data_IF_361386716680
#
_entry.id   IF_361386716680
#
_cell.length_a   1.000
_cell.length_b   1.000
_cell.length_c   1.000
_cell.angle_alpha   90.00
_cell.angle_beta   90.00
_cell.angle_gamma   90.00
#
_symmetry.space_group_name_H-M   'P 1'
#
loop_
_entity.id
_entity.type
_entity.pdbx_description
1 polymer ?
#
# COMPACT_ATOMS: atom_id res chain seq x y z
N UNK A 1 -10.38 1.08 9.63
CA UNK A 1 -9.41 1.13 9.28
C UNK A 1 -9.20 0.09 7.87
N UNK A 2 -9.35 -0.30 6.52
CA UNK A 2 -9.36 -1.12 5.74
C UNK A 2 -9.13 -0.27 4.49
N UNK A 3 -9.18 0.89 4.10
CA UNK A 3 -8.85 1.35 2.89
C UNK A 3 -8.24 2.70 2.27
N UNK A 4 -6.56 2.83 2.81
CA UNK A 4 -5.86 4.14 2.51
C UNK A 4 -5.36 4.17 1.27
N UNK A 5 -5.15 2.87 0.31
CA UNK A 5 -4.90 3.55 -1.05
C UNK A 5 -6.00 2.57 -2.49
N UNK A 6 -7.38 2.24 -1.35
CA UNK A 6 -8.40 1.70 -2.86
C UNK A 6 -7.63 0.45 -3.14
N UNK A 7 -7.10 -0.35 -2.77
CA UNK A 7 -6.38 -1.96 -2.81
C UNK A 7 -7.26 -2.37 -1.80
N UNK A 8 -8.08 -3.88 -2.86
CA UNK A 8 -8.24 -4.86 -2.14
C UNK A 8 -7.56 -5.94 -1.61
N UNK A 9 -7.54 -5.75 -0.71
CA UNK A 9 -6.09 -6.68 -0.09
C UNK A 9 -6.72 -8.33 0.55
N UNK A 10 -6.48 -9.71 0.51
CA UNK A 10 -6.94 -11.06 1.22
C UNK A 10 -5.79 -11.78 1.50
N UNK A 11 -5.63 -12.35 2.34
CA UNK A 11 -4.48 -12.98 3.29
C UNK A 11 -4.69 -14.48 3.37
N UNK A 12 -4.43 -15.44 3.01
CA UNK A 12 -4.95 -17.08 3.07
C UNK A 12 -3.45 -17.47 3.60
N UNK A 13 -3.22 -18.00 4.90
CA UNK A 13 -1.79 -18.08 5.82
C UNK A 13 -0.59 -17.64 5.28
N UNK A 14 0.27 -17.83 4.31
CA UNK A 14 1.58 -17.43 3.84
C UNK A 14 1.02 -16.31 2.84
N UNK A 15 -0.01 -16.62 2.10
CA UNK A 15 -0.47 -15.81 0.84
C UNK A 15 -0.85 -14.62 1.05
N UNK A 16 -0.25 -13.43 0.70
CA UNK A 16 -0.95 -12.11 0.67
C UNK A 16 -1.50 -12.15 -1.06
N UNK A 17 -2.65 -11.53 -1.35
CA UNK A 17 -3.34 -10.97 -2.62
C UNK A 17 -3.86 -9.77 -2.47
N UNK A 18 -3.14 -9.20 -3.65
CA UNK A 18 -3.76 -7.58 -3.53
C UNK A 18 -4.32 -7.52 -4.95
N UNK A 19 -5.59 -6.65 -5.31
CA UNK A 19 -6.04 -6.11 -6.45
C UNK A 19 -5.90 -5.03 -6.66
N UNK A 20 -5.89 -4.30 -7.51
CA UNK A 20 -5.44 -2.66 -7.85
C UNK A 20 -4.92 -2.32 -8.88
N UNK A 21 -4.62 -1.16 -8.83
CA UNK A 21 -3.75 -0.41 -9.79
C UNK A 21 -1.83 -0.80 -9.89
N UNK A 22 -1.27 -0.86 -11.24
CA UNK A 22 -0.06 -1.74 -10.71
C UNK A 22 0.47 -0.88 -9.97
N UNK A 23 0.37 0.48 -10.11
CA UNK A 23 1.21 1.68 -9.21
C UNK A 23 0.66 1.03 -7.52
N UNK A 24 0.18 1.15 -7.38
CA UNK A 24 -0.95 0.92 -5.93
C UNK A 24 -0.51 -0.39 -5.58
N UNK A 25 -0.33 -1.70 -6.32
CA UNK A 25 0.55 -2.73 -6.17
C UNK A 25 2.22 -2.87 -5.69
N UNK A 26 2.60 -2.06 -6.24
CA UNK A 26 4.19 -1.59 -5.66
C UNK A 26 3.97 -1.33 -4.88
N UNK A 27 3.53 -0.22 -4.33
CA UNK A 27 3.53 0.39 -2.95
C UNK A 27 3.20 -0.91 -2.24
N UNK A 28 1.89 -1.54 -2.05
CA UNK A 28 1.53 -2.69 -1.33
C UNK A 28 2.22 -3.47 -1.12
N UNK A 29 3.27 -4.06 -2.06
CA UNK A 29 4.32 -4.98 -1.73
C UNK A 29 5.54 -4.09 -0.79
N UNK A 30 6.29 -3.42 -1.10
CA UNK A 30 6.99 -2.64 -0.02
C UNK A 30 6.29 -2.80 1.57
N UNK A 31 5.27 -2.30 1.48
CA UNK A 31 4.68 -2.57 2.85
C UNK A 31 4.24 -3.66 3.84
N UNK A 32 3.93 -4.53 2.64
CA UNK A 32 4.21 -5.92 3.48
C UNK A 32 5.60 -6.40 3.37
N UNK A 33 6.43 -5.93 2.35
CA UNK A 33 8.03 -6.48 2.94
C UNK A 33 8.44 -6.43 4.08
N UNK A 34 8.28 -4.26 4.43
CA UNK A 34 8.42 -4.01 5.42
C UNK A 34 8.05 -4.49 7.18
N UNK A 35 6.14 -5.05 7.01
CA UNK A 35 5.77 -5.69 8.00
C UNK A 35 6.85 -7.44 8.50
N UNK A 36 7.24 -7.78 7.26
CA UNK A 36 7.59 -8.99 6.84
C UNK A 36 9.02 -9.08 7.72
N UNK A 37 9.73 -7.75 7.69
CA UNK A 37 10.94 -7.77 8.11
C UNK A 37 10.95 -7.21 9.61
N UNK A 38 9.61 -7.23 9.60
CA UNK A 38 9.45 -7.02 11.48
C UNK A 38 9.27 -5.42 11.55
N UNK A 39 9.42 -4.25 10.50
CA UNK A 39 8.75 -3.16 10.83
C UNK A 39 7.79 -2.98 11.88
N UNK A 40 7.49 -1.67 12.83
CA UNK A 40 6.58 -1.50 13.36
C UNK A 40 5.25 -1.02 12.77
N UNK A 41 3.99 -1.20 12.58
CA UNK A 41 2.87 -0.79 12.07
C UNK A 41 3.23 0.42 11.75
N UNK A 42 2.89 1.52 13.01
CA UNK A 42 3.19 3.22 12.88
C UNK A 42 3.96 3.20 11.45
N UNK A 43 5.24 3.42 11.71
CA UNK A 43 6.18 3.54 9.87
C UNK A 43 5.37 3.31 8.88
N UNK A 44 4.63 1.71 9.04
CA UNK A 44 3.92 0.95 7.72
C UNK A 44 2.61 2.04 7.28
N UNK A 45 2.10 2.29 8.45
CA UNK A 45 0.89 2.77 7.69
C UNK A 45 1.61 4.83 7.94
N UNK A 46 2.04 5.16 8.04
CA UNK A 46 3.40 6.38 7.57
C UNK A 46 3.56 6.39 5.89
N UNK A 47 4.47 5.46 5.96
CA UNK A 47 5.09 4.68 4.36
C UNK A 47 3.75 4.94 3.54
N UNK A 48 2.20 4.43 4.01
CA UNK A 48 1.17 4.29 3.08
C UNK A 48 0.80 5.28 2.45
N UNK A 49 0.01 5.95 3.78
CA UNK A 49 -0.46 7.53 3.38
C UNK A 49 0.44 8.48 2.84
N UNK A 50 1.87 8.42 3.05
CA UNK A 50 2.64 9.35 2.04
C UNK A 50 2.65 9.37 0.76
N UNK A 51 2.80 7.76 0.58
CA UNK A 51 2.58 7.29 -0.92
C UNK A 51 1.16 7.15 -1.61
N UNK A 52 0.43 7.40 -1.04
CA UNK A 52 -1.11 7.75 -0.90
C UNK A 52 -1.68 9.29 -1.68
N UNK A 53 -0.74 10.28 -0.91
CA UNK A 53 -1.00 11.43 -1.52
C UNK A 53 0.31 11.76 -2.48
N UNK A 54 1.33 10.66 -2.53
CA UNK A 54 2.21 11.06 -4.01
C UNK A 54 1.01 10.39 -5.11
N UNK A 55 0.85 9.26 -4.95
CA UNK A 55 -0.20 8.57 -6.11
C UNK A 55 -1.35 9.82 -6.32
N UNK A 56 -2.18 10.40 -5.34
CA UNK A 56 -3.66 11.25 -5.86
C UNK A 56 -2.73 12.61 -6.06
N UNK A 57 -1.82 12.95 -6.51
CA UNK A 57 -0.91 14.37 -6.95
C UNK A 57 -0.71 14.01 -7.83
N UNK A 58 -0.02 12.77 -8.42
CA UNK A 58 0.29 12.42 -9.82
C UNK A 58 -0.95 12.12 -10.77
N UNK A 59 -2.19 11.84 -10.26
CA UNK A 59 -3.26 11.84 -10.68
C UNK A 59 -3.97 13.29 -11.01
N UNK A 60 -3.83 13.93 -10.32
CA UNK A 60 -4.09 15.42 -10.48
C UNK A 60 -3.09 16.69 -11.46
N UNK A 61 -1.74 16.47 -11.26
CA UNK A 61 -0.94 16.98 -12.25
C UNK A 61 -1.15 16.16 -13.79
N UNK A 62 -2.02 15.54 -14.11
CA UNK A 62 -2.66 14.68 -15.41
C UNK A 62 -3.22 15.19 -16.04
N UNK A 63 -4.03 15.86 -15.24
CA UNK A 63 -5.25 16.76 -16.05
C UNK A 63 -4.97 17.97 -16.45
#
# INVERSE_FOLDING_TARGET
AENLIGVKISIYGKTVSFIGYPEQIQIMRTAVEMLIEGSNHGPVYSFLERKHKELMQAQLDSY
#
